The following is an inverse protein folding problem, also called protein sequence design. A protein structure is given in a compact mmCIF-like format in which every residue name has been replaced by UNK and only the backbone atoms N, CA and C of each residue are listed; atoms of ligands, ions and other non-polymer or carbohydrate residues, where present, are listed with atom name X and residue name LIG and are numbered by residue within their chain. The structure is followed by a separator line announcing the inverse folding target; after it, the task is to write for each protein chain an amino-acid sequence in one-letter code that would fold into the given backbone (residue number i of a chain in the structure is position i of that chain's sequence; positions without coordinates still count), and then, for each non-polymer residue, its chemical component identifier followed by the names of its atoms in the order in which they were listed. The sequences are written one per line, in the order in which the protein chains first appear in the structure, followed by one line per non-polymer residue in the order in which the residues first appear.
data_IF_735093247982
#
_entry.id   IF_735093247982
#
_cell.length_a   1.000
_cell.length_b   1.000
_cell.length_c   1.000
_cell.angle_alpha   90.00
_cell.angle_beta   90.00
_cell.angle_gamma   90.00
#
_symmetry.space_group_name_H-M   'P 1'
#
loop_
_entity.id
_entity.type
_entity.pdbx_description
1 polymer ?
#
# COMPACT_ATOMS: atom_id res chain seq x y z
N UNK A 1 -12.50 -12.69 -7.41
CA UNK A 1 -12.30 -12.74 -9.17
C UNK A 1 -10.66 -13.50 -9.53
N UNK A 2 -10.74 -13.89 -10.51
CA UNK A 2 -9.98 -14.68 -11.23
C UNK A 2 -8.51 -14.17 -11.30
N UNK A 3 -8.46 -12.99 -11.91
CA UNK A 3 -7.70 -12.32 -12.05
C UNK A 3 -6.68 -11.34 -11.18
N UNK A 4 -7.20 -10.62 -10.34
CA UNK A 4 -6.79 -10.42 -8.67
C UNK A 4 -6.57 -11.64 -7.86
N UNK A 5 -7.14 -12.76 -7.66
CA UNK A 5 -6.87 -13.57 -6.72
C UNK A 5 -5.69 -14.05 -7.03
N UNK A 6 -5.44 -14.32 -8.38
CA UNK A 6 -4.44 -15.31 -9.31
C UNK A 6 -2.83 -14.30 -8.90
N UNK A 7 -2.87 -12.95 -8.89
CA UNK A 7 -2.12 -12.08 -8.85
C UNK A 7 -1.69 -11.93 -7.19
N UNK A 8 -2.87 -11.85 -6.13
CA UNK A 8 -2.65 -11.72 -4.83
C UNK A 8 -1.91 -13.31 -4.27
N UNK A 9 -1.86 -14.10 -4.27
CA UNK A 9 -2.13 -15.46 -4.11
C UNK A 9 -1.20 -16.72 -4.69
N UNK A 10 -0.73 -16.05 -6.34
CA UNK A 10 -0.46 -16.86 -7.16
C UNK A 10 -1.68 -18.03 -7.41
N UNK A 11 -0.83 -18.86 -8.75
CA UNK A 11 -1.40 -19.53 -9.63
C UNK A 11 -2.40 -20.70 -9.36
N UNK A 12 -1.69 -21.56 -8.41
CA UNK A 12 -2.23 -23.06 -7.83
C UNK A 12 -3.46 -23.02 -6.90
N UNK A 13 -2.69 -21.66 -5.94
CA UNK A 13 -3.87 -21.38 -4.72
C UNK A 13 -5.47 -20.99 -5.23
N UNK A 14 -4.98 -19.95 -6.56
CA UNK A 14 -5.94 -19.36 -7.10
C UNK A 14 -7.12 -20.22 -7.83
N UNK A 15 -6.24 -21.31 -8.06
CA UNK A 15 -7.09 -22.49 -8.86
C UNK A 15 -8.23 -23.72 -8.53
N UNK A 16 -7.39 -23.46 -7.48
CA UNK A 16 -7.89 -25.08 -6.43
C UNK A 16 -9.01 -23.59 -5.60
N UNK A 17 -8.92 -23.10 -5.17
CA UNK A 17 -10.07 -21.79 -4.80
C UNK A 17 -11.41 -21.70 -5.90
N UNK A 18 -10.91 -21.16 -6.99
CA UNK A 18 -11.82 -21.40 -8.64
C UNK A 18 -12.62 -22.30 -8.59
N UNK A 19 -12.09 -23.81 -8.78
CA UNK A 19 -12.64 -24.32 -9.69
C UNK A 19 -13.49 -25.69 -8.22
N UNK A 20 -12.80 -25.79 -6.50
CA UNK A 20 -13.91 -26.06 -5.73
C UNK A 20 -14.71 -25.57 -5.17
N UNK A 21 -14.86 -24.19 -5.42
CA UNK A 21 -15.26 -23.22 -4.30
C UNK A 21 -15.51 -23.02 -3.00
N UNK A 22 -14.01 -23.77 -2.48
CA UNK A 22 -13.47 -23.63 -1.06
C UNK A 22 -13.79 -22.27 -0.36
N UNK A 23 -13.70 -22.33 0.71
CA UNK A 23 -13.37 -20.65 1.16
C UNK A 23 -11.89 -20.50 2.03
N UNK A 24 -11.57 -19.90 2.29
CA UNK A 24 -10.20 -19.61 2.55
C UNK A 24 -10.15 -18.69 3.99
N UNK A 25 -9.64 -19.20 5.22
CA UNK A 25 -10.01 -18.51 6.47
C UNK A 25 -8.86 -17.77 6.58
N UNK A 26 -8.83 -16.98 7.62
CA UNK A 26 -8.41 -15.53 7.94
C UNK A 26 -6.05 -15.87 8.23
N UNK A 27 -6.27 -16.77 8.92
CA UNK A 27 -4.27 -17.13 9.30
C UNK A 27 -4.20 -17.64 7.44
N UNK A 28 -4.84 -18.58 6.98
CA UNK A 28 -4.41 -18.71 5.06
C UNK A 28 -4.21 -17.73 4.58
N UNK A 29 -5.24 -16.61 4.46
CA UNK A 29 -5.47 -15.24 3.79
C UNK A 29 -4.53 -14.45 4.29
N UNK A 30 -3.76 -14.22 5.50
CA UNK A 30 -2.50 -14.20 5.55
C UNK A 30 -1.14 -14.30 5.05
N UNK A 31 -1.29 -15.43 5.56
CA UNK A 31 -0.02 -16.38 5.28
C UNK A 31 0.23 -16.53 3.90
N UNK A 32 -0.86 -15.83 2.88
CA UNK A 32 -1.02 -16.36 1.28
C UNK A 32 -0.40 -15.04 0.66
N UNK A 33 -0.22 -13.59 1.54
CA UNK A 33 -0.49 -12.27 1.26
C UNK A 33 -2.39 -11.36 0.47
N UNK A 34 -3.01 -12.03 0.88
CA UNK A 34 -4.26 -11.59 0.05
C UNK A 34 -4.93 -10.73 1.65
N UNK A 35 -4.44 -10.70 2.66
CA UNK A 35 -4.84 -9.98 3.77
C UNK A 35 -3.55 -9.79 4.14
N UNK A 36 -3.13 -8.10 4.74
CA UNK A 36 -1.80 -8.10 5.56
C UNK A 36 -1.83 -7.99 7.00
N UNK A 37 -2.45 -8.49 7.57
CA UNK A 37 -3.00 -9.02 9.05
C UNK A 37 -4.06 -9.43 9.63
N UNK A 38 -4.07 -10.14 10.35
CA UNK A 38 -5.12 -11.10 11.28
C UNK A 38 -5.01 -10.28 12.99
N UNK A 39 -5.92 -10.03 13.02
CA UNK A 39 -6.58 -9.29 14.56
C UNK A 39 -7.82 -10.15 15.11
N UNK A 40 -7.70 -10.39 16.43
CA UNK A 40 -9.02 -10.40 17.03
C UNK A 40 -10.27 -9.46 16.81
N UNK A 41 -11.59 -10.23 16.65
CA UNK A 41 -12.76 -9.40 15.74
C UNK A 41 -12.88 -8.35 16.51
N UNK A 42 -13.03 -8.65 17.86
CA UNK A 42 -13.37 -7.12 18.79
C UNK A 42 -12.30 -6.14 18.49
N UNK A 43 -11.24 -6.23 18.15
CA UNK A 43 -10.36 -5.10 17.72
C UNK A 43 -10.31 -4.66 16.53
N UNK A 44 -11.04 -5.39 15.46
CA UNK A 44 -10.99 -5.00 14.24
C UNK A 44 -11.16 -3.89 14.11
N UNK A 45 -12.15 -3.01 14.26
CA UNK A 45 -12.42 -1.75 14.05
C UNK A 45 -11.58 -0.38 14.08
N UNK A 46 -10.92 -0.81 15.79
CA UNK A 46 -10.04 0.02 16.55
C UNK A 46 -8.54 -0.04 15.65
N UNK A 47 -8.16 -1.30 15.15
CA UNK A 47 -6.78 -1.80 14.34
C UNK A 47 -6.72 -0.60 13.31
N UNK A 48 -7.91 -1.33 12.43
CA UNK A 48 -8.19 -0.27 11.52
C UNK A 48 -8.50 1.35 11.18
N UNK A 49 -8.59 1.46 12.42
CA UNK A 49 -8.69 3.20 12.30
C UNK A 49 -7.38 3.84 13.12
N UNK A 50 -6.58 2.96 14.16
CA UNK A 50 -5.12 3.26 14.06
C UNK A 50 -4.58 3.26 12.64
N UNK A 51 -4.55 2.31 12.24
CA UNK A 51 -3.97 2.43 10.48
C UNK A 51 -4.16 3.59 9.91
N UNK A 52 -5.61 3.64 9.56
CA UNK A 52 -6.00 5.20 8.96
C UNK A 52 -5.76 6.56 9.44
N UNK A 53 -5.31 6.37 10.63
CA UNK A 53 -4.97 7.43 11.30
C UNK A 53 -3.59 7.45 11.07
N UNK A 54 -2.69 6.50 11.16
CA UNK A 54 -1.34 6.65 10.61
C UNK A 54 -0.82 6.91 9.41
N UNK A 55 -2.01 6.66 8.58
CA UNK A 55 -2.46 7.04 6.63
C UNK A 55 -2.39 8.40 6.48
N UNK A 56 -3.50 8.90 7.85
CA UNK A 56 -3.65 10.11 7.50
C UNK A 56 -2.83 11.27 7.86
N UNK A 57 -1.53 10.82 8.70
CA UNK A 57 -0.61 11.59 9.35
C UNK A 57 0.49 12.00 8.91
N UNK A 58 0.45 11.06 7.32
CA UNK A 58 1.69 11.65 6.24
C UNK A 58 1.11 12.15 5.10
N UNK A 59 2.26 12.55 4.83
CA UNK A 59 2.16 13.28 3.34
C UNK A 59 1.03 13.28 1.91
N UNK A 60 0.02 13.84 1.62
CA UNK A 60 -1.13 13.41 0.80
C UNK A 60 -0.40 12.75 -0.31
N UNK A 61 0.39 13.87 -0.69
CA UNK A 61 0.80 13.83 -2.07
C UNK A 61 2.07 12.90 -2.37
N UNK A 62 2.63 12.31 -1.36
CA UNK A 62 3.58 10.85 -1.12
C UNK A 62 2.54 9.80 -1.30
N UNK A 63 1.77 9.46 -0.44
CA UNK A 63 1.02 8.51 -0.38
C UNK A 63 -0.19 8.17 -1.53
N UNK A 64 -0.44 9.28 -2.28
CA UNK A 64 -0.99 9.02 -3.42
C UNK A 64 -0.26 8.37 -4.65
N UNK A 65 1.07 9.11 -4.54
CA UNK A 65 2.25 8.61 -5.63
C UNK A 65 2.46 7.33 -5.32
N UNK A 66 2.90 6.69 -3.85
CA UNK A 66 3.18 5.36 -3.65
C UNK A 66 2.40 4.59 -4.00
N UNK A 67 0.87 4.95 -3.68
CA UNK A 67 -0.36 3.56 -4.07
C UNK A 67 -0.19 3.58 -5.42
N UNK A 68 0.06 4.78 -6.48
CA UNK A 68 0.42 4.47 -7.53
C UNK A 68 1.35 3.76 -7.81
N UNK A 69 2.49 3.79 -7.32
CA UNK A 69 3.77 3.46 -8.04
C UNK A 69 3.32 1.97 -7.77
N UNK A 70 2.85 1.63 -6.44
CA UNK A 70 2.48 0.02 -6.47
C UNK A 70 1.88 -0.45 -7.26
N UNK A 71 0.83 -0.22 -7.72
CA UNK A 71 -0.47 -0.54 -8.48
C UNK A 71 0.15 -1.05 -9.82
N UNK A 72 1.19 0.18 -10.31
CA UNK A 72 1.77 0.36 -11.39
C UNK A 72 2.77 -0.88 -11.83
N UNK A 73 3.27 -1.54 -10.85
CA UNK A 73 4.07 -2.79 -10.58
C UNK A 73 3.42 -4.07 -10.86
N UNK A 74 2.02 -3.89 -11.28
CA UNK A 74 1.51 -5.23 -11.35
C UNK A 74 0.89 -4.80 -12.94
N UNK A 75 1.11 -3.75 -13.16
CA UNK A 75 0.94 -4.13 -14.86
C UNK A 75 1.83 -3.59 -15.86
N UNK A 76 3.52 -3.45 -15.36
CA UNK A 76 4.50 -2.81 -16.04
C UNK A 76 5.68 -4.04 -15.88
N UNK A 77 6.48 -3.94 -16.56
CA UNK A 77 8.28 -4.56 -16.39
C UNK A 77 8.65 -3.68 -15.09
N UNK A 78 9.57 -4.25 -14.80
CA UNK A 78 10.70 -3.49 -13.97
C UNK A 78 10.80 -2.17 -13.90
N UNK A 79 12.06 -2.26 -15.57
CA UNK A 79 12.64 -1.38 -16.17
C UNK A 79 11.43 -0.38 -16.36
N UNK A 80 10.26 -0.17 -16.26
CA UNK A 80 9.54 0.54 -16.76
C UNK A 80 8.91 1.28 -15.55
N UNK A 81 8.61 0.34 -14.43
CA UNK A 81 8.27 0.56 -12.87
C UNK A 81 9.38 1.64 -12.54
N UNK A 82 10.50 1.46 -12.69
CA UNK A 82 11.41 2.13 -12.18
C UNK A 82 11.64 3.11 -12.89
N UNK A 83 11.29 3.48 -14.01
CA UNK A 83 11.24 4.92 -14.90
C UNK A 83 10.18 5.68 -14.72
N UNK A 84 9.17 5.05 -13.84
CA UNK A 84 7.93 5.75 -13.48
C UNK A 84 8.10 6.06 -12.43
N UNK A 85 8.55 5.40 -11.30
CA UNK A 85 8.72 5.82 -10.11
C UNK A 85 9.68 7.01 -10.16
N UNK A 86 10.70 7.06 -10.61
CA UNK A 86 11.73 7.87 -10.77
C UNK A 86 11.14 9.25 -10.80
N UNK A 87 10.32 8.89 -12.50
CA UNK A 87 9.03 10.54 -12.50
C UNK A 87 8.85 11.21 -11.59
N UNK A 88 7.85 9.92 -10.85
CA UNK A 88 6.94 10.61 -9.89
C UNK A 88 7.55 11.08 -8.46
N UNK A 89 8.46 10.79 -8.15
CA UNK A 89 9.69 10.63 -7.51
C UNK A 89 10.48 12.75 -7.34
N UNK A 90 10.54 12.47 -8.62
CA UNK A 90 10.91 13.92 -9.15
C UNK A 90 9.79 15.01 -9.19
N UNK A 91 8.86 14.72 -9.48
CA UNK A 91 7.42 15.44 -8.86
C UNK A 91 7.71 16.08 -7.60
N UNK A 92 7.29 14.57 -6.34
CA UNK A 92 7.58 15.13 -5.35
C UNK A 92 8.53 16.43 -4.87
N UNK A 93 9.76 15.60 -5.55
CA UNK A 93 10.95 17.03 -4.84
C UNK A 93 10.27 18.37 -5.08
N UNK A 94 9.41 18.65 -5.59
CA UNK A 94 8.57 20.22 -6.09
C UNK A 94 7.53 20.49 -4.98
N UNK A 95 7.39 19.21 -3.97
CA UNK A 95 6.38 19.62 -3.24
C UNK A 95 6.86 20.52 -2.20
N UNK A 96 5.82 21.37 -1.23
CA UNK A 96 5.65 22.13 0.32
C UNK A 96 5.92 21.09 1.21
N UNK A 97 5.59 19.59 0.95
CA UNK A 97 5.93 19.08 2.34
C UNK A 97 6.82 18.16 1.61
N UNK A 98 7.90 18.00 0.34
CA UNK A 98 8.72 17.44 0.78
C UNK A 98 9.84 18.23 1.79
N UNK A 99 9.77 19.64 1.35
CA UNK A 99 10.39 21.05 2.15
C UNK A 99 10.46 21.26 3.33
N UNK A 100 9.44 20.65 3.88
CA UNK A 100 8.75 20.55 5.04
C UNK A 100 9.28 18.89 5.76
N UNK A 101 8.72 18.25 5.00
CA UNK A 101 9.61 17.03 5.41
C UNK A 101 11.19 16.63 5.97
N UNK A 102 11.75 17.58 5.62
CA UNK A 102 13.32 17.44 5.11
C UNK A 102 13.57 18.40 6.51
N UNK A 103 12.66 19.80 6.93
CA UNK A 103 12.89 20.64 7.59
C UNK A 103 12.31 19.78 9.43
N UNK A 104 11.64 19.03 9.39
CA UNK A 104 10.82 18.57 10.21
C UNK A 104 11.54 17.14 10.30
N UNK A 105 12.48 16.32 10.13
CA UNK A 105 13.58 15.54 10.23
C UNK A 105 14.86 15.93 10.73
N UNK A 106 15.03 17.30 10.33
CA UNK A 106 16.62 17.69 11.19
C UNK A 106 16.11 18.98 12.35
N UNK A 107 14.98 18.96 12.58
CA UNK A 107 14.04 19.63 13.36
C UNK A 107 13.54 18.74 14.72
N UNK A 108 13.71 17.03 14.35
CA UNK A 108 13.18 16.09 15.15
C UNK A 108 11.73 16.68 16.11
N UNK A 109 11.39 17.31 14.39
CA UNK A 109 9.52 17.05 14.80
C UNK A 109 8.89 16.90 14.53
N UNK A 110 7.69 16.65 14.61
CA UNK A 110 6.07 15.95 14.16
C UNK A 110 5.83 17.15 12.25
N UNK A 111 5.77 16.83 10.66
CA UNK A 111 5.87 17.51 9.81
C UNK A 111 4.03 17.85 9.78
N UNK A 112 4.43 18.93 9.21
CA UNK A 112 2.81 19.77 8.89
C UNK A 112 2.42 19.46 7.45
N UNK A 113 1.97 18.41 7.19
CA UNK A 113 1.41 18.61 5.59
C UNK A 113 0.12 19.55 5.41
N UNK A 114 0.30 20.04 3.71
CA UNK A 114 -0.83 20.44 2.66
C UNK A 114 -0.90 20.01 1.80
N UNK A 115 -0.16 18.58 1.13
CA UNK A 115 -0.60 18.07 0.17
C UNK A 115 -0.47 18.74 -1.14
N UNK A 116 0.40 19.94 -1.15
CA UNK A 116 0.64 20.46 -2.44
C UNK A 116 2.43 20.51 -2.47
#
# INVERSE_FOLDING_TARGET
GSQRLTRAVGKAKSMEMCLTGRMMNADEAERSGLVARVVPHAELLDEALKTATTIASMPPMALRVNKEMVNAAFETMLDQGLLHERRLFQILTASEDKAEGMAAFIEKREGQWKGR
#
